data_IF_212288194472
#
_entry.id   IF_212288194472
#
_cell.length_a   1.000
_cell.length_b   1.000
_cell.length_c   1.000
_cell.angle_alpha   90.00
_cell.angle_beta   90.00
_cell.angle_gamma   90.00
#
_symmetry.space_group_name_H-M   'P 1'
#
loop_
_entity.id
_entity.type
_entity.pdbx_description
1 polymer ?
#
# COMPACT_ATOMS: atom_id res chain seq x y z
N UNK A 1 -14.72 -8.76 14.74
CA UNK A 1 -15.54 -8.63 13.91
C UNK A 1 -14.62 -8.78 12.62
N UNK A 2 -14.09 -9.55 11.50
CA UNK A 2 -13.57 -9.72 10.14
C UNK A 2 -13.40 -8.90 9.39
N UNK A 3 -12.02 -8.24 10.22
CA UNK A 3 -10.96 -7.61 9.29
C UNK A 3 -10.35 -8.26 8.61
N UNK A 4 -10.07 -10.08 8.59
CA UNK A 4 -9.17 -10.66 7.98
C UNK A 4 -9.71 -11.08 6.06
N UNK A 5 -10.64 -10.15 6.29
CA UNK A 5 -11.22 -10.74 5.02
C UNK A 5 -10.71 -9.48 3.63
N UNK A 6 -10.39 -8.00 4.31
CA UNK A 6 -10.27 -6.95 3.60
C UNK A 6 -8.78 -6.64 2.97
N UNK A 7 -8.00 -7.77 2.71
CA UNK A 7 -6.77 -7.27 2.63
C UNK A 7 -6.25 -8.91 1.98
N UNK A 8 -7.06 -9.65 1.19
CA UNK A 8 -6.98 -11.00 0.29
C UNK A 8 -6.07 -11.39 -0.49
N UNK A 9 -5.79 -10.30 -1.85
CA UNK A 9 -4.55 -10.35 -2.52
C UNK A 9 -2.89 -9.87 -2.18
N UNK A 10 -2.11 -10.81 -2.23
CA UNK A 10 -0.52 -10.02 -1.76
C UNK A 10 -0.14 -9.75 -3.36
N UNK A 11 0.57 -8.64 -3.16
CA UNK A 11 1.00 -7.93 -4.46
C UNK A 11 2.44 -8.00 -4.33
N UNK A 12 3.16 -9.09 -5.20
CA UNK A 12 4.01 -9.38 -5.28
C UNK A 12 5.06 -8.49 -6.37
N UNK A 13 6.48 -7.40 -6.09
CA UNK A 13 6.82 -6.79 -7.15
C UNK A 13 9.08 -7.12 -6.70
N UNK A 14 9.32 -6.74 -7.54
CA UNK A 14 10.83 -7.10 -7.18
C UNK A 14 11.18 -5.59 -7.00
N UNK A 15 12.20 -5.78 -6.24
CA UNK A 15 12.59 -4.55 -5.38
C UNK A 15 14.13 -4.51 -5.67
N UNK A 16 14.83 -3.03 -5.62
CA UNK A 16 15.86 -3.58 -4.68
C UNK A 16 16.09 -3.46 -3.50
N UNK A 17 17.44 -3.71 -3.17
CA UNK A 17 17.69 -4.50 -1.59
C UNK A 17 17.74 -3.65 -0.95
N UNK A 18 17.90 -2.21 -0.70
CA UNK A 18 17.93 -0.99 -0.07
C UNK A 18 16.22 -0.46 0.01
N UNK A 19 15.16 -0.68 -0.74
CA UNK A 19 13.96 -0.45 -1.05
C UNK A 19 12.95 -1.43 0.36
N UNK A 20 13.19 -2.42 1.48
CA UNK A 20 12.52 -2.38 2.25
C UNK A 20 12.78 -1.66 3.26
N UNK A 21 14.50 -0.97 3.44
CA UNK A 21 15.15 -0.88 4.91
C UNK A 21 14.46 0.99 4.43
N UNK A 22 14.54 0.90 3.46
CA UNK A 22 14.24 2.75 3.03
C UNK A 22 12.64 2.64 3.16
N UNK A 23 11.83 1.32 3.15
CA UNK A 23 10.03 1.60 3.54
C UNK A 23 9.77 1.38 5.22
N UNK A 24 10.50 1.02 5.53
CA UNK A 24 10.92 0.89 7.16
C UNK A 24 11.06 2.10 7.91
N UNK A 25 12.34 2.58 7.53
CA UNK A 25 12.36 3.88 7.88
C UNK A 25 11.40 5.04 7.81
N UNK A 26 10.49 4.53 6.63
CA UNK A 26 9.67 6.04 6.37
C UNK A 26 8.56 5.66 6.91
N UNK A 27 8.24 3.95 7.26
CA UNK A 27 7.04 3.83 7.91
C UNK A 27 6.91 4.24 9.80
N UNK A 28 8.34 3.94 10.17
CA UNK A 28 8.25 4.30 10.95
C UNK A 28 8.57 6.19 11.93
N UNK A 29 8.56 6.72 10.84
CA UNK A 29 8.34 8.29 10.73
C UNK A 29 6.82 8.05 10.42
N UNK A 30 5.78 7.90 10.63
CA UNK A 30 4.62 7.73 10.20
C UNK A 30 3.91 7.42 11.32
N UNK A 31 4.38 6.70 12.45
CA UNK A 31 3.84 5.73 13.43
C UNK A 31 3.21 4.56 12.44
N UNK A 32 3.46 4.11 11.24
CA UNK A 32 2.81 2.95 10.32
C UNK A 32 3.78 1.50 10.26
N UNK A 33 2.65 0.86 10.11
CA UNK A 33 3.38 -0.40 9.74
C UNK A 33 3.90 -0.13 8.05
N UNK A 34 4.59 -1.01 7.64
CA UNK A 34 5.34 -1.12 6.14
C UNK A 34 3.64 -1.24 5.36
N UNK A 35 2.78 -2.13 5.89
CA UNK A 35 2.03 -2.70 4.75
C UNK A 35 0.84 -1.22 4.67
N UNK A 36 0.57 -0.39 5.72
CA UNK A 36 -0.14 0.59 5.90
C UNK A 36 0.59 1.80 5.14
N UNK A 37 1.86 2.07 5.54
CA UNK A 37 2.37 2.92 4.73
C UNK A 37 2.64 2.89 3.49
N UNK A 38 2.85 1.69 2.73
CA UNK A 38 3.06 0.98 1.25
C UNK A 38 1.71 1.74 0.96
N UNK A 39 0.53 1.04 1.28
CA UNK A 39 -0.83 0.62 0.70
C UNK A 39 -1.08 2.88 0.79
N UNK A 40 -1.13 3.19 1.93
CA UNK A 40 -1.39 4.65 1.99
C UNK A 40 -1.04 5.41 0.44
N UNK A 41 0.44 5.66 0.72
CA UNK A 41 1.49 6.22 -0.29
C UNK A 41 1.36 5.74 -1.75
N UNK A 42 0.91 4.48 -2.03
CA UNK A 42 0.31 3.97 -3.67
C UNK A 42 -1.01 4.47 -3.64
N UNK A 43 -1.74 4.75 -2.99
CA UNK A 43 -3.31 4.82 -3.26
C UNK A 43 -2.64 6.94 -3.85
N UNK A 44 -2.21 7.32 -2.56
CA UNK A 44 -2.08 8.92 -3.13
C UNK A 44 -1.48 9.30 -4.49
N UNK A 45 -0.42 8.08 -4.50
CA UNK A 45 0.05 8.48 -5.74
C UNK A 45 -0.85 8.10 -6.98
N UNK A 46 -1.68 6.85 -7.11
CA UNK A 46 -2.58 6.52 -8.01
C UNK A 46 -3.29 7.65 -8.28
N UNK A 47 -4.03 8.05 -7.09
CA UNK A 47 -5.13 9.26 -7.30
C UNK A 47 -4.49 10.48 -8.02
N UNK A 48 -3.12 11.06 -7.85
CA UNK A 48 -2.67 11.76 -8.61
C UNK A 48 -2.11 11.44 -9.73
N UNK A 49 -1.82 10.48 -10.07
CA UNK A 49 -2.00 10.01 -11.41
C UNK A 49 -3.24 9.97 -12.13
N UNK A 50 -4.59 10.20 -11.42
CA UNK A 50 -5.78 10.39 -12.30
C UNK A 50 -6.89 8.91 -12.01
N UNK A 51 -5.60 8.15 -11.65
CA UNK A 51 -6.71 6.45 -10.76
C UNK A 51 -7.35 6.60 -10.25
N UNK A 52 -8.89 6.49 -10.34
CA UNK A 52 -10.27 6.23 -9.28
C UNK A 52 -9.76 4.98 -8.62
N UNK A 53 -8.93 4.61 -7.70
CA UNK A 53 -8.73 3.14 -6.76
C UNK A 53 -10.40 3.22 -6.31
N UNK A 54 -10.64 3.77 -5.76
CA UNK A 54 -12.33 3.68 -5.05
C UNK A 54 -13.31 2.66 -6.62
N UNK A 55 -13.23 3.88 -7.31
CA UNK A 55 -13.91 3.14 -9.10
C UNK A 55 -13.47 1.28 -9.44
N UNK A 56 -12.46 1.38 -9.08
CA UNK A 56 -12.28 -0.02 -9.52
C UNK A 56 -12.10 -1.13 -8.16
N UNK A 57 -12.10 -0.81 -6.80
CA UNK A 57 -13.09 -1.12 -5.95
C UNK A 57 -14.56 -2.00 -5.77
N UNK A 58 -15.21 -1.36 -6.57
CA UNK A 58 -16.63 -1.99 -7.22
C UNK A 58 -16.57 -2.84 -8.44
N UNK A 59 -15.49 -3.51 -8.92
CA UNK A 59 -16.06 -4.60 -9.80
C UNK A 59 -15.03 -5.91 -9.33
N UNK A 60 -15.73 -6.40 -7.91
CA UNK A 60 -15.56 -7.96 -7.24
C UNK A 60 -16.81 -8.43 -6.70
#
# INVERSE_FOLDING_TARGET
>A
MDDATRFQRLVQFRAPEYLSEAIDLAANKHLQSKSEYIRQRLIENLKADGIDVVALSGCA
#
